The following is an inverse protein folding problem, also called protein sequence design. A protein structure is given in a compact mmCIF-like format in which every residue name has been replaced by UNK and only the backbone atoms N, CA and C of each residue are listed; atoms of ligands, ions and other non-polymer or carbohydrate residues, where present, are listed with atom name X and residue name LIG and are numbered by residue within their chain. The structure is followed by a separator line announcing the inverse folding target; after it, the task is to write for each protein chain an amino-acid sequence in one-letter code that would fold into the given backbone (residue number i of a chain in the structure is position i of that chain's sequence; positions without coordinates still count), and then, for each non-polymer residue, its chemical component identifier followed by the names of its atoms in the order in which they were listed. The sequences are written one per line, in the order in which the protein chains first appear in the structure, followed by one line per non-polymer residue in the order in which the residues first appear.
data_IF_982375292015
#
_entry.id   IF_982375292015
#
_cell.length_a   1.000
_cell.length_b   1.000
_cell.length_c   1.000
_cell.angle_alpha   90.00
_cell.angle_beta   90.00
_cell.angle_gamma   90.00
#
_symmetry.space_group_name_H-M   'P 1'
#
loop_
_entity.id
_entity.type
_entity.pdbx_description
1 polymer ?
#
# COMPACT_ATOMS: atom_id res chain seq x y z
N UNK A 1 -11.71 -8.02 3.62
CA UNK A 1 -11.28 -6.50 3.65
C UNK A 1 -9.56 -7.01 5.10
N UNK A 2 -9.46 -8.15 5.60
CA UNK A 2 -7.89 -8.08 5.98
C UNK A 2 -6.78 -8.13 4.95
N UNK A 3 -7.40 -9.24 3.95
CA UNK A 3 -6.55 -8.83 2.23
C UNK A 3 -6.56 -8.30 1.90
N UNK A 4 -7.34 -6.75 1.70
CA UNK A 4 -7.20 -5.79 0.92
C UNK A 4 -6.15 -4.48 1.63
N UNK A 5 -6.01 -4.70 3.46
CA UNK A 5 -5.31 -4.17 4.36
C UNK A 5 -3.74 -4.39 3.67
N UNK A 6 -3.87 -5.99 3.69
CA UNK A 6 -2.15 -6.79 3.45
C UNK A 6 -1.96 -6.67 1.87
N UNK A 7 -3.09 -6.30 1.05
CA UNK A 7 -2.69 -5.91 -0.53
C UNK A 7 -2.21 -4.53 -0.73
N UNK A 8 -2.57 -3.86 0.26
CA UNK A 8 -2.49 -2.31 0.19
C UNK A 8 -1.12 -2.26 0.67
N UNK A 9 -0.62 -2.80 1.67
CA UNK A 9 0.57 -2.64 2.24
C UNK A 9 1.30 -3.27 1.53
N UNK A 10 1.57 -4.39 0.93
CA UNK A 10 2.57 -5.02 -0.16
C UNK A 10 2.93 -3.90 -1.20
N UNK A 11 1.60 -3.44 -2.30
CA UNK A 11 1.86 -2.84 -2.82
C UNK A 11 2.65 -1.85 -3.12
N UNK A 12 2.15 -0.89 -1.77
CA UNK A 12 3.27 0.41 -1.36
C UNK A 12 4.50 0.20 -0.43
N UNK A 13 4.52 -0.75 -0.25
CA UNK A 13 6.22 -1.02 -0.01
C UNK A 13 7.04 -1.49 -1.22
N UNK A 14 6.21 -2.16 -2.38
CA UNK A 14 7.27 -2.65 -3.31
C UNK A 14 7.36 -1.32 -4.47
N UNK A 15 6.28 -0.03 -4.89
CA UNK A 15 6.31 0.65 -5.06
C UNK A 15 7.32 1.82 -4.80
N UNK A 16 7.17 2.06 -3.40
CA UNK A 16 8.45 2.65 -2.42
C UNK A 16 9.72 2.45 -2.33
N UNK A 17 9.70 1.25 -2.33
CA UNK A 17 11.37 0.45 -2.65
C UNK A 17 11.89 0.92 -3.87
N UNK A 18 11.22 0.40 -4.95
CA UNK A 18 11.50 0.40 -6.22
C UNK A 18 11.72 1.79 -6.71
N UNK A 19 10.98 2.71 -6.38
CA UNK A 19 11.40 4.19 -6.75
C UNK A 19 12.28 4.63 -6.25
N UNK A 20 12.45 4.45 -4.33
CA UNK A 20 13.65 4.33 -3.60
C UNK A 20 15.12 3.97 -4.46
N UNK A 21 15.08 2.98 -4.97
CA UNK A 21 15.86 2.22 -5.96
C UNK A 21 16.35 2.95 -6.76
N UNK A 22 15.43 2.74 -7.71
CA UNK A 22 15.58 4.40 -9.07
C UNK A 22 16.15 5.66 -8.53
N UNK A 23 15.86 6.21 -7.43
CA UNK A 23 16.14 7.25 -7.01
C UNK A 23 17.83 6.92 -6.20
N UNK A 24 18.65 6.28 -6.73
CA UNK A 24 20.22 5.77 -6.16
C UNK A 24 20.48 5.23 -4.44
N UNK A 25 19.17 5.51 -4.05
CA UNK A 25 19.62 4.60 -2.59
C UNK A 25 20.15 3.60 -2.87
N UNK A 26 20.83 3.08 -1.67
CA UNK A 26 21.06 1.65 -1.11
C UNK A 26 19.78 0.73 -1.08
N UNK A 27 20.18 -0.40 -1.03
CA UNK A 27 18.71 -1.40 -0.64
C UNK A 27 18.27 -1.32 0.76
N UNK A 28 19.01 -0.80 1.74
CA UNK A 28 18.48 -0.34 3.29
C UNK A 28 17.95 0.96 3.11
N UNK A 29 18.60 1.53 2.40
CA UNK A 29 17.83 3.23 2.55
C UNK A 29 16.74 3.44 1.49
N UNK A 30 16.38 2.13 0.86
CA UNK A 30 14.94 1.90 -0.08
C UNK A 30 14.73 1.19 0.59
N UNK A 31 14.50 0.43 2.12
CA UNK A 31 13.87 -0.11 2.66
C UNK A 31 12.91 0.43 3.91
N UNK A 32 13.94 1.42 4.36
CA UNK A 32 13.67 2.76 4.78
C UNK A 32 12.62 3.35 4.74
N UNK A 33 12.50 3.37 3.25
CA UNK A 33 11.30 4.86 2.88
C UNK A 33 10.34 3.61 2.33
N UNK A 34 10.39 2.08 2.04
CA UNK A 34 9.02 1.41 1.74
C UNK A 34 8.58 1.16 3.04
N UNK A 35 9.43 1.01 4.24
CA UNK A 35 8.66 0.89 5.46
C UNK A 35 7.94 2.00 6.13
N UNK A 36 8.81 3.13 5.46
CA UNK A 36 8.04 4.51 6.56
C UNK A 36 6.56 5.07 5.48
N UNK A 37 6.57 4.51 4.09
CA UNK A 37 5.29 4.66 3.44
C UNK A 37 4.27 3.63 3.73
N UNK A 38 4.34 2.25 4.12
CA UNK A 38 3.98 1.27 4.58
C UNK A 38 3.14 1.79 6.02
N UNK A 39 3.89 2.38 6.69
CA UNK A 39 3.10 3.34 8.43
C UNK A 39 2.39 4.56 7.85
N UNK A 40 2.61 5.18 6.70
CA UNK A 40 2.05 6.24 6.50
C UNK A 40 0.66 6.03 5.88
N UNK A 41 0.01 4.71 5.44
CA UNK A 41 -1.24 3.99 4.83
C UNK A 41 -2.01 4.66 5.22
N UNK A 42 -2.63 5.26 4.72
CA UNK A 42 -4.17 5.57 5.36
C UNK A 42 -5.50 4.23 5.13
N UNK A 43 -5.20 3.69 6.08
CA UNK A 43 -6.02 2.35 6.19
C UNK A 43 -7.58 2.73 6.20
N UNK A 44 -8.09 4.05 6.84
CA UNK A 44 -9.51 4.73 6.26
C UNK A 44 -9.76 4.56 5.26
N UNK A 45 -8.77 5.49 4.44
CA UNK A 45 -9.47 4.90 3.18
C UNK A 45 -9.20 4.16 1.87
N UNK A 46 -8.47 3.17 2.68
CA UNK A 46 -8.51 1.22 1.67
C UNK A 46 -9.65 0.84 2.83
N UNK A 47 -9.74 0.89 4.00
CA UNK A 47 -11.24 0.33 4.00
C UNK A 47 -12.92 1.09 3.67
N UNK A 48 -12.66 2.57 3.51
CA UNK A 48 -13.80 2.98 2.75
C UNK A 48 -13.98 2.55 0.80
N UNK A 49 -12.66 2.28 0.19
CA UNK A 49 -12.87 1.97 -1.09
C UNK A 49 -13.11 0.61 -0.98
N UNK A 50 -13.31 -0.14 -0.33
CA UNK A 50 -12.83 -1.94 0.10
C UNK A 50 -14.58 -1.79 -0.07
N UNK A 51 -14.99 -0.80 1.15
CA UNK A 51 -16.94 -1.07 1.94
C UNK A 51 -17.28 -0.73 0.01
N UNK A 52 -16.96 0.58 -0.52
CA UNK A 52 -17.55 1.10 -1.88
C UNK A 52 -17.52 -0.16 -2.68
N UNK A 53 -16.70 -0.92 -2.90
CA UNK A 53 -16.43 -2.29 -4.13
C UNK A 53 -17.79 -3.49 -3.72
N UNK A 54 -17.66 -3.19 -2.11
CA UNK A 54 -18.48 -4.76 -1.70
C UNK A 54 -19.99 -4.29 -2.30
N UNK A 55 -20.23 -3.04 -1.71
CA UNK A 55 -21.73 -2.43 -2.26
C UNK A 55 -21.95 -2.44 -3.97
N UNK A 56 -20.55 -2.05 -4.79
CA UNK A 56 -20.93 -2.42 -6.30
C UNK A 56 -21.04 -3.76 -6.43
N UNK A 57 -20.59 -4.85 -6.15
CA UNK A 57 -20.81 -6.49 -6.04
C UNK A 57 -22.13 -6.67 -5.70
N UNK A 58 -22.58 -6.63 -4.73
CA UNK A 58 -23.88 -6.96 -4.22
C UNK A 58 -25.19 -5.97 -4.99
N UNK A 59 -25.15 -5.35 -5.71
CA UNK A 59 -26.30 -4.72 -6.31
C UNK A 59 -26.08 -5.00 -7.74
N UNK A 60 -24.98 -5.94 -8.33
CA UNK A 60 -24.82 -6.26 -9.80
C UNK A 60 -25.19 -8.09 -9.77
#
# INVERSE_FOLDING_TARGET
MADAIRTACIQVAIERYDQAAADGLCAEGAWEVALAAMQALDLRAVVRAQLSQDHKHAGA
#
